data_IF_342836454903
#
_entry.id   IF_342836454903
#
_cell.length_a   1.000
_cell.length_b   1.000
_cell.length_c   1.000
_cell.angle_alpha   90.00
_cell.angle_beta   90.00
_cell.angle_gamma   90.00
#
_symmetry.space_group_name_H-M   'P 1'
#
loop_
_entity.id
_entity.type
_entity.pdbx_description
1 polymer ?
#
# COMPACT_ATOMS: atom_id res chain seq x y z
N UNK A 1 -8.78 -5.30 -25.94
CA UNK A 1 -9.51 -4.71 -24.92
C UNK A 1 -8.38 -3.76 -23.89
N UNK A 2 -9.33 -2.90 -23.66
CA UNK A 2 -8.54 -1.80 -22.85
C UNK A 2 -8.64 -2.23 -21.30
N UNK A 3 -7.31 -2.20 -20.61
CA UNK A 3 -7.05 -2.47 -19.53
C UNK A 3 -8.06 -2.03 -18.44
N UNK A 4 -8.10 -2.70 -17.42
CA UNK A 4 -9.68 -2.27 -16.59
C UNK A 4 -8.48 -0.93 -15.05
N UNK A 5 -9.19 -0.29 -15.11
CA UNK A 5 -9.06 0.66 -14.13
C UNK A 5 -9.33 0.45 -12.62
N UNK A 6 -9.28 -0.33 -12.47
CA UNK A 6 -10.26 -0.39 -10.55
C UNK A 6 -9.12 -1.17 -9.58
N UNK A 7 -7.80 -0.88 -10.07
CA UNK A 7 -7.37 -0.61 -8.86
C UNK A 7 -6.59 0.52 -8.53
N UNK A 8 -6.52 0.54 -6.63
CA UNK A 8 -6.62 1.87 -5.82
C UNK A 8 -5.35 1.47 -5.51
N UNK A 9 -4.09 2.04 -5.46
CA UNK A 9 -3.48 2.38 -4.24
C UNK A 9 -2.87 3.25 -2.64
N UNK A 10 -3.08 2.68 -1.90
CA UNK A 10 -2.88 3.13 -0.31
C UNK A 10 -1.94 2.87 0.29
N UNK A 11 -1.92 3.85 1.35
CA UNK A 11 -1.22 3.89 2.16
C UNK A 11 -1.46 3.32 3.64
N UNK A 12 -1.26 2.04 4.26
CA UNK A 12 -1.85 2.39 6.31
C UNK A 12 -0.88 3.21 6.84
N UNK A 13 -1.69 4.41 7.57
CA UNK A 13 -0.91 5.11 8.57
C UNK A 13 -0.98 4.70 10.18
N UNK A 14 -0.05 4.83 10.73
CA UNK A 14 0.34 5.05 12.50
C UNK A 14 0.53 6.35 12.69
N UNK A 15 -0.43 7.39 12.52
CA UNK A 15 -0.15 8.63 13.17
C UNK A 15 0.52 9.46 11.65
N UNK A 16 1.87 9.78 11.55
CA UNK A 16 2.02 10.29 10.24
C UNK A 16 3.10 9.25 10.15
N UNK A 17 3.21 7.98 10.48
CA UNK A 17 4.01 7.11 9.59
C UNK A 17 3.59 6.22 8.56
N UNK A 18 4.02 6.00 8.11
CA UNK A 18 3.62 5.20 6.81
C UNK A 18 4.25 3.25 7.35
N UNK A 19 3.14 2.69 7.56
CA UNK A 19 3.44 1.23 8.09
C UNK A 19 3.57 0.61 7.35
N UNK A 20 2.39 0.39 6.31
CA UNK A 20 2.00 -0.43 4.92
C UNK A 20 1.99 0.50 3.66
N UNK A 21 2.30 -0.03 2.37
CA UNK A 21 1.78 0.38 1.26
C UNK A 21 1.32 -0.52 0.40
N UNK A 22 0.40 -0.88 -0.55
CA UNK A 22 0.05 -1.84 -1.12
C UNK A 22 -0.68 -1.34 -2.39
N UNK A 23 -1.92 -2.35 -3.21
CA UNK A 23 -2.31 -2.07 -4.40
C UNK A 23 -3.56 -3.00 -4.04
N UNK A 24 -5.08 -2.21 -4.03
CA UNK A 24 -6.24 -3.43 -3.99
C UNK A 24 -7.47 -3.10 -4.64
N UNK A 25 -8.45 -4.05 -5.59
CA UNK A 25 -9.21 -3.47 -5.80
C UNK A 25 -10.69 -3.49 -5.08
N UNK A 26 -10.57 -3.53 -3.91
CA UNK A 26 -11.33 -3.29 -3.00
C UNK A 26 -10.52 -2.69 -1.52
N UNK A 27 -10.53 -1.38 -1.41
CA UNK A 27 -10.18 -0.73 -0.19
C UNK A 27 -10.77 -0.90 1.57
N UNK A 28 -12.29 -1.41 1.16
CA UNK A 28 -13.03 -1.51 2.76
C UNK A 28 -12.62 -3.10 2.59
N UNK A 29 -12.91 -3.89 2.04
CA UNK A 29 -12.60 -5.59 2.40
C UNK A 29 -10.82 -5.87 2.41
N UNK A 30 -9.96 -4.89 1.87
CA UNK A 30 -8.43 -4.96 2.43
C UNK A 30 -8.12 -4.30 3.41
N UNK A 31 -9.40 -3.14 4.14
CA UNK A 31 -8.84 -2.45 5.13
C UNK A 31 -9.03 -3.42 6.32
N UNK A 32 -10.10 -3.96 6.34
CA UNK A 32 -10.85 -5.15 7.75
C UNK A 32 -9.70 -5.96 7.36
N UNK A 33 -9.67 -6.55 6.57
CA UNK A 33 -7.94 -7.87 6.69
C UNK A 33 -7.40 -7.66 6.94
N UNK A 34 -6.59 -6.40 7.02
CA UNK A 34 -5.22 -5.60 7.88
C UNK A 34 -5.74 -5.77 9.01
N UNK A 35 -6.84 -4.86 9.74
CA UNK A 35 -7.64 -5.28 10.74
C UNK A 35 -7.32 -6.71 11.56
N UNK A 36 -7.77 -7.69 10.94
CA UNK A 36 -8.13 -9.10 11.04
C UNK A 36 -6.19 -9.71 11.37
N UNK A 37 -5.70 -9.77 10.65
CA UNK A 37 -4.21 -9.93 10.40
C UNK A 37 -3.27 -9.20 11.78
N UNK A 38 -4.00 -8.57 12.75
CA UNK A 38 -3.60 -7.76 13.75
C UNK A 38 -2.52 -6.42 13.32
N UNK A 39 -2.82 -6.36 12.09
CA UNK A 39 -1.71 -5.01 11.76
C UNK A 39 -2.45 -3.75 12.45
N UNK A 40 -1.74 -2.60 13.34
CA UNK A 40 -2.03 -1.60 13.94
C UNK A 40 -1.75 -0.62 13.23
N UNK A 41 -2.85 0.52 12.70
CA UNK A 41 -2.74 1.30 12.02
C UNK A 41 -4.32 2.05 12.39
N UNK A 42 -3.90 3.63 12.27
CA UNK A 42 -4.76 4.52 12.47
C UNK A 42 -5.77 5.26 11.58
N UNK A 43 -4.99 5.01 10.44
CA UNK A 43 -6.40 5.28 8.93
C UNK A 43 -5.46 4.57 7.52
N UNK A 44 -6.06 3.89 6.49
CA UNK A 44 -6.31 4.08 5.50
C UNK A 44 -6.09 4.70 4.70
N UNK A 45 -4.92 5.69 3.89
CA UNK A 45 -5.37 6.33 2.91
C UNK A 45 -5.12 6.26 1.15
N UNK A 46 -6.22 6.20 1.08
CA UNK A 46 -6.48 5.87 -0.85
C UNK A 46 -5.75 7.05 -1.58
N UNK A 47 -5.02 7.15 -2.59
CA UNK A 47 -4.69 7.61 -3.87
C UNK A 47 -5.36 7.14 -4.94
N UNK A 48 -6.27 8.15 -4.78
CA UNK A 48 -6.95 8.50 -6.24
C UNK A 48 -6.54 9.20 -7.13
N UNK A 49 -6.73 8.67 -8.12
CA UNK A 49 -8.12 7.79 -9.10
C UNK A 49 -7.79 6.44 -9.23
N UNK A 50 -8.28 5.42 -9.33
CA UNK A 50 -8.10 3.92 -9.72
C UNK A 50 -7.53 4.33 -11.55
N UNK A 51 -6.62 3.17 -10.90
CA UNK A 51 -6.01 2.56 -12.08
C UNK A 51 -5.60 1.64 -12.89
N UNK A 52 -4.78 0.88 -13.76
CA UNK A 52 -4.52 -0.33 -13.97
C UNK A 52 -3.36 -0.66 -13.06
N UNK A 53 -3.68 -2.17 -12.84
CA UNK A 53 -3.17 -3.27 -11.92
C UNK A 53 -1.70 -3.08 -11.99
N UNK A 54 -1.00 -2.76 -13.37
CA UNK A 54 0.45 -2.86 -13.70
C UNK A 54 0.67 -1.06 -13.52
N UNK A 55 -0.11 -0.05 -13.03
CA UNK A 55 0.90 0.84 -12.79
C UNK A 55 0.10 0.96 -11.49
N UNK A 56 -0.72 0.41 -10.57
CA UNK A 56 -0.55 0.23 -9.24
C UNK A 56 0.72 -0.41 -9.04
N UNK A 57 0.93 -1.71 -8.90
CA UNK A 57 1.86 -2.63 -8.85
C UNK A 57 3.47 -1.66 -9.28
N UNK A 58 3.66 -0.97 -10.19
CA UNK A 58 4.65 0.12 -10.64
C UNK A 58 4.58 1.18 -9.28
N UNK A 59 3.62 1.99 -9.23
CA UNK A 59 3.50 2.70 -8.04
C UNK A 59 4.23 2.36 -6.89
N UNK A 60 3.43 0.91 -5.97
CA UNK A 60 3.67 0.47 -5.36
C UNK A 60 5.43 -0.04 -5.10
N UNK A 61 6.05 -0.66 -5.69
CA UNK A 61 7.47 -0.65 -6.08
C UNK A 61 7.74 0.89 -6.20
N UNK A 62 7.51 1.79 -6.41
CA UNK A 62 8.46 3.47 -6.97
C UNK A 62 8.54 3.61 -5.01
N UNK A 63 6.61 3.38 -4.52
CA UNK A 63 6.80 4.19 -3.13
C UNK A 63 7.80 3.30 -2.19
N UNK A 64 8.12 2.10 -2.18
CA UNK A 64 8.86 1.16 -1.35
C UNK A 64 10.12 1.56 -1.48
N UNK A 65 10.49 2.03 -2.55
CA UNK A 65 11.73 2.27 -3.28
C UNK A 65 12.36 3.34 -2.68
N UNK A 66 11.30 4.72 -2.36
CA UNK A 66 11.45 6.23 -1.95
C UNK A 66 11.54 6.00 -0.25
N UNK A 67 10.47 4.97 0.13
CA UNK A 67 10.55 4.54 1.64
C UNK A 67 11.75 3.84 2.23
N UNK A 68 12.77 3.25 1.47
CA UNK A 68 13.76 2.45 1.75
C UNK A 68 14.83 3.40 1.49
N UNK A 69 15.05 4.25 0.96
CA UNK A 69 15.90 5.40 0.39
C UNK A 69 16.19 6.47 2.08
N UNK A 70 14.73 6.70 2.36
CA UNK A 70 14.69 7.52 3.33
C UNK A 70 15.03 7.10 5.02
N UNK A 71 14.60 5.53 4.75
CA UNK A 71 14.63 4.54 5.88
C UNK A 71 15.70 3.98 6.21
N UNK A 72 16.98 3.97 4.76
CA UNK A 72 17.84 3.18 5.74
C UNK A 72 17.75 2.17 4.93
N UNK A 73 16.90 1.79 3.73
CA UNK A 73 16.89 0.19 3.19
C UNK A 73 15.88 -0.33 3.65
N UNK A 74 15.20 -0.04 5.00
CA UNK A 74 13.81 -0.70 5.45
C UNK A 74 13.10 -0.59 4.72
N UNK A 75 11.87 -1.35 4.30
CA UNK A 75 10.49 -1.52 4.45
C UNK A 75 9.38 -0.90 5.44
N UNK A 76 8.44 -0.31 5.23
CA UNK A 76 7.30 -0.58 6.03
C UNK A 76 7.13 -1.30 7.01
N UNK A 77 7.07 -1.13 8.34
CA UNK A 77 6.44 -1.89 9.15
C UNK A 77 6.21 -3.34 8.80
N UNK A 78 4.99 -3.33 7.75
CA UNK A 78 4.32 -4.60 7.68
C UNK A 78 4.45 -4.73 6.41
N UNK A 79 5.07 -4.62 5.30
CA UNK A 79 5.82 -4.46 3.98
C UNK A 79 6.99 -5.88 4.47
N UNK A 80 6.65 -7.15 4.73
CA UNK A 80 7.70 -7.90 4.87
C UNK A 80 8.74 -7.79 3.31
N UNK A 81 9.73 -7.99 3.30
CA UNK A 81 10.60 -8.87 2.22
C UNK A 81 10.71 -10.21 2.28
N UNK A 82 10.30 -10.50 1.09
CA UNK A 82 10.81 -12.30 1.15
C UNK A 82 11.57 -12.81 1.71
N UNK A 83 11.57 -13.39 2.69
CA UNK A 83 12.92 -13.89 3.11
C UNK A 83 13.72 -14.99 2.86
#
# INVERSE_FOLDING_TARGET
MAKKRNYYRYELRDHRRIVYVGVTDDPARREDEHKREGKRFTSMNIVRPAVTKNSAERWEEEKLEQYRRSHGGKNPRYNKTES
#
